data_IF_938681849378
#
_entry.id   IF_938681849378
#
_cell.length_a   1.000
_cell.length_b   1.000
_cell.length_c   1.000
_cell.angle_alpha   90.00
_cell.angle_beta   90.00
_cell.angle_gamma   90.00
#
_symmetry.space_group_name_H-M   'P 1'
#
loop_
_entity.id
_entity.type
_entity.pdbx_description
1 polymer ?
#
# COMPACT_ATOMS: atom_id res chain seq x y z
N UNK A 1 -6.38 6.65 22.09
CA UNK A 1 -5.09 5.99 21.54
C UNK A 1 -5.49 6.13 19.86
N UNK A 2 -5.02 7.07 19.76
CA UNK A 2 -5.85 7.97 18.17
C UNK A 2 -4.87 7.79 16.79
N UNK A 3 -3.50 7.80 16.86
CA UNK A 3 -2.45 8.40 16.17
C UNK A 3 -1.90 7.27 15.15
N UNK A 4 -2.94 6.09 14.84
CA UNK A 4 -1.98 5.00 13.93
C UNK A 4 -3.33 4.89 12.62
N UNK A 5 -4.30 5.70 12.63
CA UNK A 5 -5.17 5.93 11.64
C UNK A 5 -5.06 7.21 10.45
N UNK A 6 -4.44 8.06 11.02
CA UNK A 6 -4.47 9.51 10.58
C UNK A 6 -3.73 9.53 9.19
N UNK A 7 -2.60 9.17 9.10
CA UNK A 7 -2.50 9.16 7.60
C UNK A 7 -3.32 8.57 6.59
N UNK A 8 -3.82 7.30 6.60
CA UNK A 8 -5.19 6.71 5.40
C UNK A 8 -5.81 7.48 5.35
N UNK A 9 -6.16 7.44 6.70
CA UNK A 9 -7.70 8.41 6.50
C UNK A 9 -7.48 9.64 5.69
N UNK A 10 -6.55 10.64 5.52
CA UNK A 10 -5.97 11.85 4.79
C UNK A 10 -6.00 11.41 2.98
N UNK A 11 -5.17 9.95 2.87
CA UNK A 11 -5.49 9.60 1.59
C UNK A 11 -6.64 9.60 1.40
N UNK A 12 -7.46 9.08 1.88
CA UNK A 12 -8.68 8.37 1.36
C UNK A 12 -9.90 9.45 1.30
N UNK A 13 -9.77 10.39 2.65
CA UNK A 13 -10.69 11.71 2.36
C UNK A 13 -10.35 12.78 1.90
N UNK A 14 -9.16 12.36 0.85
CA UNK A 14 -9.03 13.47 0.00
C UNK A 14 -10.11 13.95 -0.64
N UNK A 15 -10.09 15.47 -0.95
CA UNK A 15 -11.32 16.04 -1.80
C UNK A 15 -11.15 16.24 -2.94
N UNK A 16 -9.65 15.87 -3.69
CA UNK A 16 -9.49 15.82 -5.52
C UNK A 16 -8.09 15.05 -5.72
N UNK A 17 -7.48 14.46 -6.50
CA UNK A 17 -7.01 13.76 -6.80
C UNK A 17 -5.37 14.09 -6.76
N UNK A 18 -5.49 15.93 -7.37
CA UNK A 18 -4.23 16.47 -6.84
C UNK A 18 -4.24 16.30 -5.14
N UNK A 19 -5.10 16.58 -4.45
CA UNK A 19 -4.56 17.01 -3.04
C UNK A 19 -4.46 15.05 -2.46
N UNK A 20 -4.83 14.23 -3.12
CA UNK A 20 -4.44 13.11 -2.72
C UNK A 20 -3.35 12.74 -2.96
N UNK A 21 -2.52 13.32 -3.84
CA UNK A 21 -1.52 13.00 -4.63
C UNK A 21 -0.11 13.87 -4.23
N UNK A 22 -0.37 15.25 -3.55
CA UNK A 22 0.24 15.53 -2.21
C UNK A 22 -0.02 15.16 -1.32
N UNK A 23 -0.73 14.57 -0.96
CA UNK A 23 -0.55 13.69 0.28
C UNK A 23 0.37 12.63 0.53
N UNK A 24 0.20 11.63 -0.78
CA UNK A 24 0.70 10.45 -0.72
C UNK A 24 2.28 10.88 -0.95
N UNK A 25 2.89 12.04 -1.55
CA UNK A 25 4.10 12.31 -1.35
C UNK A 25 4.73 12.81 -0.12
N UNK A 26 4.26 13.60 0.34
CA UNK A 26 4.19 13.71 1.71
C UNK A 26 4.41 12.71 3.13
N UNK A 27 3.63 11.98 2.72
CA UNK A 27 3.31 10.64 3.89
C UNK A 27 4.48 10.02 3.63
N UNK A 28 4.78 9.15 1.95
CA UNK A 28 5.66 8.27 1.39
C UNK A 28 7.22 9.22 1.81
N UNK A 29 7.40 10.11 1.70
CA UNK A 29 8.73 10.96 1.79
C UNK A 29 8.99 10.43 3.36
N UNK A 30 8.09 10.97 3.92
CA UNK A 30 8.02 11.03 5.72
C UNK A 30 8.54 9.92 5.97
N UNK A 31 7.93 8.47 5.89
CA UNK A 31 7.88 7.17 6.36
C UNK A 31 9.23 6.74 5.70
N UNK A 32 9.30 6.95 3.93
CA UNK A 32 10.73 6.42 3.50
C UNK A 32 11.70 6.77 3.72
N UNK A 33 12.09 8.18 4.23
CA UNK A 33 13.21 8.81 4.53
C UNK A 33 13.21 8.42 6.51
N UNK A 34 12.79 8.28 7.06
CA UNK A 34 12.65 7.79 8.67
C UNK A 34 12.61 6.47 8.65
N UNK A 35 11.51 6.08 8.80
CA UNK A 35 11.02 4.54 9.50
C UNK A 35 11.47 3.69 8.87
N UNK A 36 11.39 3.63 7.51
CA UNK A 36 11.20 2.75 6.21
C UNK A 36 13.02 2.94 5.56
N UNK A 37 13.75 4.12 6.20
CA UNK A 37 14.74 4.70 5.40
C UNK A 37 15.94 3.58 5.14
N UNK A 38 15.96 2.40 6.13
CA UNK A 38 16.63 0.99 5.58
C UNK A 38 16.44 0.47 4.17
N UNK A 39 15.02 0.00 4.14
CA UNK A 39 14.47 -0.21 2.93
C UNK A 39 15.54 0.38 1.45
N UNK A 40 15.93 1.26 1.17
CA UNK A 40 15.93 2.62 0.51
C UNK A 40 14.92 2.88 -0.61
N UNK A 41 13.44 3.23 -0.55
CA UNK A 41 12.55 3.27 -1.54
C UNK A 41 12.41 4.98 -1.85
N UNK A 42 12.92 5.52 -1.65
CA UNK A 42 12.05 6.66 -1.59
C UNK A 42 12.73 7.26 -2.67
N UNK A 43 13.99 7.33 -3.66
CA UNK A 43 13.95 7.69 -5.13
C UNK A 43 13.23 6.29 -6.19
N UNK A 44 12.97 5.29 -5.71
CA UNK A 44 12.42 4.80 -6.63
C UNK A 44 11.52 5.33 -7.24
N UNK A 45 11.78 4.89 -8.92
CA UNK A 45 10.41 5.52 -9.40
C UNK A 45 10.26 4.39 -10.53
N UNK A 46 9.02 3.86 -10.57
CA UNK A 46 8.74 2.19 -11.61
C UNK A 46 8.74 2.94 -12.54
N UNK A 47 9.42 2.01 -13.55
CA UNK A 47 9.36 2.05 -15.51
C UNK A 47 8.75 0.57 -15.58
N UNK A 48 7.31 0.56 -16.39
CA UNK A 48 7.18 -0.36 -17.08
C UNK A 48 8.53 -0.96 -17.87
N UNK A 49 9.36 -0.62 -18.25
CA UNK A 49 10.45 -1.10 -19.51
C UNK A 49 10.94 -2.52 -18.83
N UNK A 50 10.72 -3.25 -17.72
CA UNK A 50 11.64 -4.28 -17.17
C UNK A 50 11.00 -5.00 -17.18
N UNK A 51 9.31 -5.10 -16.84
CA UNK A 51 8.07 -6.11 -16.89
C UNK A 51 7.72 -6.26 -18.42
N UNK A 52 7.76 -5.24 -19.65
CA UNK A 52 7.66 -5.28 -20.67
C UNK A 52 8.61 -6.46 -21.44
N UNK A 53 9.59 -6.20 -20.94
CA UNK A 53 10.78 -7.24 -21.57
C UNK A 53 11.14 -7.98 -21.35
N UNK A 54 10.81 -8.42 -19.83
CA UNK A 54 10.54 -9.56 -19.26
C UNK A 54 8.97 -10.96 -19.43
N UNK A 55 8.17 -9.92 -19.34
CA UNK A 55 6.94 -10.63 -20.05
C UNK A 55 6.48 -10.71 -21.28
N UNK A 56 7.10 -10.24 -22.10
CA UNK A 56 7.27 -10.42 -23.44
C UNK A 56 5.79 -9.48 -24.51
N UNK A 57 5.23 -9.09 -23.27
CA UNK A 57 3.58 -8.22 -23.56
C UNK A 57 4.09 -6.62 -24.07
N UNK A 58 2.71 -6.32 -24.79
CA UNK A 58 3.00 -4.91 -25.24
C UNK A 58 2.83 -3.79 -23.92
N UNK A 59 3.31 -2.48 -23.61
CA UNK A 59 3.21 -1.45 -23.06
C UNK A 59 1.69 -1.31 -22.28
N UNK A 60 0.37 -1.42 -23.32
CA UNK A 60 -0.48 -1.07 -23.38
C UNK A 60 -1.65 -2.05 -22.28
N UNK A 61 -0.70 -3.20 -22.12
CA UNK A 61 -1.24 -4.42 -21.29
C UNK A 61 -0.49 -4.37 -20.11
N UNK A 62 0.66 -3.72 -20.11
CA UNK A 62 1.38 -3.58 -18.43
C UNK A 62 0.83 -2.33 -18.06
N UNK A 63 0.13 -1.91 -18.45
CA UNK A 63 -0.34 -0.11 -18.07
C UNK A 63 -1.35 -0.85 -17.34
N UNK A 64 -2.42 -1.60 -18.19
CA UNK A 64 -3.81 -2.32 -17.81
C UNK A 64 -3.23 -3.16 -16.60
N UNK A 65 -2.32 -4.33 -16.30
CA UNK A 65 -2.45 -4.79 -15.41
C UNK A 65 -1.89 -3.86 -14.56
N UNK A 66 -0.98 -2.56 -14.41
CA UNK A 66 -0.71 -2.21 -12.87
C UNK A 66 -2.14 -0.89 -12.79
N UNK A 67 -2.75 -1.06 -13.58
CA UNK A 67 -4.01 -0.09 -13.24
C UNK A 67 -4.83 -1.34 -12.39
N UNK A 68 -4.90 -2.54 -12.62
CA UNK A 68 -5.73 -3.50 -11.98
C UNK A 68 -5.29 -3.45 -10.50
N UNK A 69 -3.79 -4.05 -10.63
CA UNK A 69 -2.88 -3.83 -9.00
C UNK A 69 -3.15 -2.36 -8.37
N UNK A 70 -3.78 -1.32 -9.04
CA UNK A 70 -3.96 -0.40 -7.92
C UNK A 70 -4.82 -0.72 -7.18
N UNK A 71 -5.93 -1.10 -8.25
CA UNK A 71 -7.46 -1.03 -7.93
C UNK A 71 -7.17 -2.52 -6.14
N UNK A 72 -6.38 -3.85 -6.80
CA UNK A 72 -6.29 -4.53 -5.85
C UNK A 72 -5.49 -4.05 -4.39
N UNK A 73 -4.06 -2.91 -4.82
CA UNK A 73 -3.73 -2.74 -3.66
C UNK A 73 -4.52 -2.04 -2.92
N UNK A 74 -4.60 -1.02 -3.29
CA UNK A 74 -5.85 0.30 -2.49
C UNK A 74 -7.00 -0.24 -1.35
N UNK A 75 -7.60 -1.83 -2.17
CA UNK A 75 -8.44 -2.16 -1.31
C UNK A 75 -7.73 -2.85 -0.19
N UNK A 76 -6.81 -3.43 -0.55
CA UNK A 76 -5.57 -4.14 0.60
C UNK A 76 -5.08 -3.57 1.58
N UNK A 77 -5.02 -1.72 1.43
CA UNK A 77 -4.25 -1.07 2.40
C UNK A 77 -5.88 -1.37 2.98
N UNK A 78 -7.07 -1.10 3.03
CA UNK A 78 -8.32 -1.01 3.60
C UNK A 78 -7.68 -2.22 4.46
N UNK A 79 -8.53 -3.11 4.11
CA UNK A 79 -8.18 -4.51 4.76
C UNK A 79 -6.91 -4.73 6.03
N UNK A 80 -5.74 -4.16 5.43
CA UNK A 80 -4.35 -4.61 6.25
C UNK A 80 -4.91 -3.73 7.30
N UNK A 81 -5.49 -2.20 7.26
CA UNK A 81 -5.55 -1.80 8.55
C UNK A 81 -6.44 -2.14 9.22
N UNK A 82 -7.56 -2.50 8.67
CA UNK A 82 -9.02 -3.38 9.81
C UNK A 82 -8.07 -4.86 10.79
N UNK A 83 -6.93 -5.28 9.82
CA UNK A 83 -6.68 -6.54 10.77
C UNK A 83 -5.80 -5.82 11.40
N UNK A 84 -4.39 -4.48 11.49
CA UNK A 84 -3.96 -3.81 12.22
C UNK A 84 -4.71 -3.29 13.40
N UNK A 85 -5.73 -2.87 13.18
CA UNK A 85 -6.94 -2.53 14.09
C UNK A 85 -7.21 -3.57 15.29
N UNK A 86 -7.38 -4.00 14.55
CA UNK A 86 -7.80 -5.91 15.06
C UNK A 86 -7.06 -6.56 15.91
N UNK A 87 -5.86 -6.50 15.37
CA UNK A 87 -4.06 -6.87 16.09
C UNK A 87 -4.22 -5.97 17.57
N UNK A 88 -4.26 -4.99 16.92
CA UNK A 88 -3.85 -3.74 18.50
C UNK A 88 -4.91 -3.59 19.62
N UNK A 89 -6.14 -4.40 19.01
CA UNK A 89 -7.48 -3.92 20.13
C UNK A 89 -6.67 -5.85 20.76
N UNK A 90 -6.21 -6.63 20.45
CA UNK A 90 -6.61 -7.75 21.42
C UNK A 90 -5.03 -7.57 21.42
N UNK A 91 -3.95 -6.83 21.68
CA UNK A 91 -2.54 -6.68 22.06
C UNK A 91 -2.96 -6.40 23.69
N UNK A 92 -4.17 -5.35 23.77
CA UNK A 92 -4.83 -5.03 25.16
C UNK A 92 -4.86 -6.12 25.89
N UNK A 93 -5.58 -7.69 25.72
CA UNK A 93 -5.62 -8.91 26.37
C UNK A 93 -4.28 -9.55 26.42
N UNK A 94 -3.75 -9.98 25.19
CA UNK A 94 -2.32 -10.77 24.86
C UNK A 94 -1.51 -10.57 23.78
N UNK A 95 -0.32 -10.80 24.12
CA UNK A 95 0.97 -10.75 23.76
C UNK A 95 0.95 -12.11 22.58
N UNK A 96 0.20 -13.00 22.60
CA UNK A 96 0.09 -14.03 21.20
C UNK A 96 -0.73 -13.68 20.53
N UNK A 97 -0.84 -12.71 19.36
CA UNK A 97 -1.15 -12.35 18.28
C UNK A 97 -1.08 -13.46 17.24
N UNK A 98 -2.18 -13.09 15.99
CA UNK A 98 -2.27 -13.92 15.30
C UNK A 98 -1.87 -13.13 13.80
N UNK A 99 -0.87 -13.36 13.47
CA UNK A 99 -0.63 -12.15 11.89
C UNK A 99 -0.84 -13.14 10.66
N UNK A 100 -1.55 -14.26 10.46
CA UNK A 100 -1.43 -15.34 9.21
C UNK A 100 -1.96 -14.45 8.41
N UNK A 101 -3.33 -13.51 8.82
CA UNK A 101 -4.23 -12.99 7.61
C UNK A 101 -3.59 -12.03 7.16
N UNK A 102 -3.51 -11.44 8.03
CA UNK A 102 -2.14 -10.23 7.60
C UNK A 102 -0.62 -10.41 6.49
N UNK A 103 -0.53 -11.47 6.66
CA UNK A 103 0.93 -12.34 6.46
C UNK A 103 0.47 -12.79 4.65
N UNK A 104 -0.96 -13.46 5.25
CA UNK A 104 -1.18 -14.25 3.68
C UNK A 104 -1.93 -13.13 2.43
N UNK A 105 -2.36 -12.06 2.89
CA UNK A 105 -2.96 -10.76 1.75
C UNK A 105 -1.55 -10.02 1.74
N UNK A 106 -0.62 -9.77 2.24
CA UNK A 106 0.52 -9.28 2.07
C UNK A 106 1.50 -10.39 0.65
N UNK A 107 1.78 -11.49 1.41
CA UNK A 107 1.55 -12.44 0.43
C UNK A 107 1.13 -12.15 -1.34
N UNK A 108 -0.11 -12.41 -1.35
CA UNK A 108 -0.99 -12.32 -2.73
C UNK A 108 -0.22 -10.90 -3.40
N UNK A 109 -0.56 -9.92 -2.54
CA UNK A 109 0.07 -8.74 -3.22
C UNK A 109 1.61 -8.30 -3.81
N UNK A 110 2.38 -9.49 -2.99
CA UNK A 110 3.54 -9.39 -3.36
C UNK A 110 4.14 -10.33 -4.55
N UNK A 111 3.06 -11.14 -4.71
CA UNK A 111 3.13 -11.84 -5.86
C UNK A 111 2.92 -10.72 -7.63
N UNK A 112 2.07 -10.34 -7.23
CA UNK A 112 1.82 -9.59 -8.32
C UNK A 112 2.83 -8.15 -8.32
N UNK A 113 3.66 -7.87 -7.24
CA UNK A 113 3.72 -6.67 -7.54
C UNK A 113 5.44 -7.31 -7.84
N UNK A 114 5.61 -8.52 -7.93
CA UNK A 114 7.15 -9.26 -8.39
C UNK A 114 6.80 -9.35 -9.63
N UNK A 115 5.37 -9.63 -10.41
CA UNK A 115 5.42 -9.91 -11.56
C UNK A 115 5.12 -8.71 -12.57
N UNK A 116 5.12 -7.53 -11.63
CA UNK A 116 4.92 -6.30 -12.21
C UNK A 116 6.31 -5.13 -12.47
N UNK A 117 6.99 -5.89 -11.29
CA UNK A 117 8.45 -6.02 -11.41
C UNK A 117 8.35 -4.18 -10.53
N UNK A 118 7.32 -4.10 -9.54
CA UNK A 118 7.58 -2.87 -9.18
C UNK A 118 8.19 -2.80 -7.58
N UNK A 119 9.45 -2.96 -7.36
CA UNK A 119 10.44 -3.11 -6.21
C UNK A 119 10.55 -2.57 -5.28
N UNK A 120 10.05 -1.17 -4.98
CA UNK A 120 8.94 -0.70 -3.80
C UNK A 120 8.18 -1.18 -2.99
N UNK A 121 6.96 -1.61 -3.69
CA UNK A 121 6.88 -2.29 -3.20
C UNK A 121 6.77 -3.60 -2.75
N UNK A 122 6.98 -4.52 -3.53
CA UNK A 122 7.78 -5.46 -3.03
C UNK A 122 8.40 -5.66 -1.48
N UNK A 123 9.77 -4.51 -1.31
CA UNK A 123 10.11 -4.57 -0.29
C UNK A 123 9.26 -4.26 1.03
N UNK A 124 8.60 -2.84 0.56
CA UNK A 124 7.36 -2.86 1.85
C UNK A 124 6.39 -3.90 2.16
N UNK A 125 6.43 -5.04 1.25
CA UNK A 125 5.51 -6.04 1.76
C UNK A 125 6.17 -7.28 1.96
N UNK A 126 7.25 -7.83 1.74
CA UNK A 126 8.25 -8.10 2.52
C UNK A 126 8.08 -7.99 3.77
N UNK A 127 8.80 -7.00 4.08
CA UNK A 127 8.26 -6.73 5.52
C UNK A 127 7.01 -6.62 5.94
N UNK A 128 6.65 -6.17 5.63
CA UNK A 128 4.46 -6.87 6.19
C UNK A 128 4.28 -8.54 6.50
N UNK A 129 5.28 -9.17 5.33
CA UNK A 129 5.10 -10.36 5.95
C UNK A 129 5.98 -10.95 7.32
N UNK A 130 6.87 -10.38 7.32
CA UNK A 130 8.03 -10.78 8.56
C UNK A 130 8.32 -9.99 10.11
N UNK A 131 7.36 -8.58 9.73
CA UNK A 131 7.66 -8.12 11.36
C UNK A 131 6.20 -8.30 11.81
N UNK A 132 6.88 -8.47 13.54
CA UNK A 132 5.52 -8.44 14.41
C UNK A 132 5.39 -6.94 15.10
N UNK A 133 6.20 -6.20 14.79
CA UNK A 133 5.82 -4.81 15.90
C UNK A 133 4.65 -3.89 14.52
N UNK A 134 3.52 -3.62 15.59
CA UNK A 134 2.47 -3.11 15.27
C UNK A 134 2.52 -1.86 14.64
N UNK A 135 3.45 -1.12 15.14
CA UNK A 135 3.42 0.08 14.58
C UNK A 135 4.25 0.57 13.62
N UNK A 136 5.83 -0.57 13.71
CA UNK A 136 6.75 -0.12 12.04
C UNK A 136 5.69 -0.98 10.85
N UNK A 137 4.95 -2.06 10.99
CA UNK A 137 3.57 -2.72 9.86
C UNK A 137 2.56 -1.60 10.07
N UNK A 138 1.93 -0.98 10.92
CA UNK A 138 1.28 -0.08 10.09
C UNK A 138 2.17 1.37 9.45
N UNK A 139 3.15 2.09 9.95
CA UNK A 139 4.12 2.35 9.15
C UNK A 139 4.21 1.81 7.50
N UNK A 140 4.47 0.50 7.74
CA UNK A 140 4.52 -0.15 6.30
C UNK A 140 2.90 0.00 5.47
N UNK A 141 2.30 -0.16 6.23
CA UNK A 141 0.94 -0.24 5.20
C UNK A 141 0.31 1.44 4.65
N UNK A 142 0.83 2.64 6.03
CA UNK A 142 0.96 3.97 5.31
C UNK A 142 1.76 4.10 3.77
N UNK A 143 2.87 3.63 4.18
CA UNK A 143 3.81 4.05 2.94
C UNK A 143 3.69 2.98 1.80
N UNK A 144 3.12 1.95 2.13
CA UNK A 144 2.26 0.90 0.56
C UNK A 144 1.10 1.48 0.28
N UNK A 145 0.24 2.36 0.89
CA UNK A 145 -0.81 3.04 0.51
C UNK A 145 -0.21 4.08 -0.69
N UNK A 146 0.32 5.25 -0.12
CA UNK A 146 0.57 6.43 -0.35
C UNK A 146 2.15 5.76 -1.79
N UNK A 147 2.19 4.70 -1.63
CA UNK A 147 3.41 4.20 -2.85
C UNK A 147 2.33 3.59 -4.20
N UNK A 148 1.11 3.07 -3.48
CA UNK A 148 0.35 2.33 -4.74
C UNK A 148 -0.15 3.66 -5.26
N UNK A 149 -0.76 4.70 -4.53
CA UNK A 149 -1.34 5.96 -5.65
C UNK A 149 -0.18 6.76 -5.60
N UNK A 150 1.27 6.78 -5.84
CA UNK A 150 2.07 7.27 -6.84
C UNK A 150 2.46 6.25 -8.19
N UNK A 151 1.59 5.18 -7.97
CA UNK A 151 1.67 4.58 -9.39
C UNK A 151 1.08 5.61 -10.44
N UNK A 152 0.02 5.76 -10.24
CA UNK A 152 -0.92 6.10 -11.08
C UNK A 152 -2.45 6.75 -10.23
N UNK A 153 -2.20 8.11 -9.90
CA UNK A 153 -3.01 9.01 -8.62
C UNK A 153 -4.42 9.15 -9.64
N UNK A 154 -4.47 9.14 -10.81
CA UNK A 154 -6.34 9.50 -11.05
C UNK A 154 -6.35 8.06 -10.87
N UNK A 155 -5.75 7.17 -11.03
CA UNK A 155 -6.41 5.62 -10.91
C UNK A 155 -7.04 4.76 -9.64
N UNK A 156 -6.17 5.19 -8.93
CA UNK A 156 -6.02 5.38 -7.16
C UNK A 156 -6.92 6.02 -6.83
N UNK A 157 -7.52 7.34 -7.34
CA UNK A 157 -8.65 8.46 -6.40
C UNK A 157 -9.61 7.75 -7.63
N UNK A 158 -9.73 6.96 -8.50
CA UNK A 158 -10.87 6.51 -9.01
C UNK A 158 -11.42 5.59 -8.29
N UNK A 159 -10.67 4.37 -7.92
CA UNK A 159 -10.68 3.28 -7.44
C UNK A 159 -11.15 3.95 -5.92
N UNK A 160 -10.98 4.68 -4.94
CA UNK A 160 -11.05 5.31 -3.93
C UNK A 160 -12.50 5.57 -3.33
N UNK A 161 -12.89 6.89 -4.98
CA UNK A 161 -14.36 6.81 -4.90
C UNK A 161 -15.05 5.83 -4.91
N UNK A 162 -14.70 5.04 -5.94
CA UNK A 162 -15.92 4.26 -6.44
C UNK A 162 -16.18 2.86 -4.43
N UNK A 163 -14.60 2.54 -4.41
CA UNK A 163 -15.13 1.81 -2.86
C UNK A 163 -16.35 2.79 -2.13
N UNK A 164 -16.13 4.00 -1.90
CA UNK A 164 -17.25 4.90 -0.93
C UNK A 164 -18.22 5.18 -1.35
N UNK A 165 -18.69 5.50 -2.62
CA UNK A 165 -20.04 5.00 -2.91
C UNK A 165 -20.24 3.86 -2.78
N UNK A 166 -19.41 2.57 -3.04
CA UNK A 166 -19.93 1.33 -2.69
C UNK A 166 -20.72 1.09 -1.76
N UNK A 167 -20.39 1.96 -0.29
CA UNK A 167 -20.33 1.75 1.54
C UNK A 167 -21.25 2.46 1.66
N UNK A 168 -22.01 3.91 1.04
CA UNK A 168 -22.81 4.01 1.05
C UNK A 168 -24.04 3.57 0.48
N UNK A 169 -24.63 2.63 0.39
CA UNK A 169 -25.55 1.41 -0.22
C UNK A 169 -25.59 0.06 0.25
#
# INVERSE_FOLDING_TARGET
MDTNIKYIDLLLKSNSEQQMLENANDISSSISLKTLSGLNIHNYKYTPDIAIEELGIDSSLIEQLVDDYINQIIKSCISFIEYLGELQDLKIYTNNLDYTILRELAHKNLGVAKNLRIIDLQKILEKIMTEDDLEYLTKCVECLCARGILLNPKQAYNTIRLIQVKDTF
#
